data_IF_929281369942
#
_entry.id   IF_929281369942
#
_cell.length_a   1.000
_cell.length_b   1.000
_cell.length_c   1.000
_cell.angle_alpha   90.00
_cell.angle_beta   90.00
_cell.angle_gamma   90.00
#
_symmetry.space_group_name_H-M   'P 1'
#
loop_
_entity.id
_entity.type
_entity.pdbx_description
1 polymer ?
#
# COMPACT_ATOMS: atom_id res chain seq x y z
N UNK A 1 13.04 -7.78 24.45
CA UNK A 1 12.82 -8.75 23.21
C UNK A 1 14.15 -9.83 22.96
N UNK A 2 13.76 -10.88 22.78
CA UNK A 2 14.46 -11.95 22.45
C UNK A 2 15.31 -11.86 21.79
N UNK A 3 16.43 -11.92 21.61
CA UNK A 3 17.55 -11.35 20.59
C UNK A 3 16.98 -11.54 19.04
N UNK A 4 16.49 -12.26 18.52
CA UNK A 4 15.85 -13.10 17.57
C UNK A 4 14.48 -12.16 17.02
N UNK A 5 13.70 -12.22 17.50
CA UNK A 5 12.72 -10.22 17.58
C UNK A 5 13.55 -9.45 16.98
N UNK A 6 14.71 -9.16 17.79
CA UNK A 6 15.09 -8.00 17.64
C UNK A 6 15.82 -7.63 16.26
N UNK A 7 16.84 -8.74 16.09
CA UNK A 7 17.11 -9.51 14.61
C UNK A 7 16.32 -9.19 13.61
N UNK A 8 15.02 -9.96 13.69
CA UNK A 8 14.07 -9.72 12.55
C UNK A 8 13.39 -8.51 12.36
N UNK A 9 13.34 -7.31 13.31
CA UNK A 9 12.37 -6.40 13.14
C UNK A 9 13.84 -5.24 12.98
N UNK A 10 15.26 -5.19 13.08
CA UNK A 10 16.21 -4.84 12.39
C UNK A 10 16.14 -4.92 10.61
N UNK A 11 15.93 -6.13 10.41
CA UNK A 11 16.04 -6.59 9.19
C UNK A 11 15.17 -6.18 8.65
N UNK A 12 13.56 -6.44 8.50
CA UNK A 12 12.32 -5.43 8.46
C UNK A 12 12.47 -3.84 8.13
N UNK A 13 13.27 -3.44 9.28
CA UNK A 13 13.59 -2.05 8.53
C UNK A 13 14.63 -1.48 7.76
N UNK A 14 15.30 -2.56 7.81
CA UNK A 14 16.02 -2.18 6.65
C UNK A 14 16.36 -2.83 4.90
N UNK A 15 15.26 -3.51 5.01
CA UNK A 15 14.48 -4.02 3.75
C UNK A 15 13.71 -3.15 3.47
N UNK A 16 12.93 -2.56 4.41
CA UNK A 16 11.64 -1.76 4.04
C UNK A 16 12.17 -0.64 3.57
N UNK A 17 13.17 0.13 4.56
CA UNK A 17 13.30 1.34 4.47
C UNK A 17 14.73 1.46 3.55
N UNK A 18 15.87 1.12 3.96
CA UNK A 18 17.11 0.67 3.15
C UNK A 18 17.05 0.67 2.10
N UNK A 19 16.00 -0.66 1.35
CA UNK A 19 15.96 -0.58 0.27
C UNK A 19 15.77 -0.11 -0.73
N UNK A 20 14.26 0.94 -0.17
CA UNK A 20 13.82 1.80 -0.26
C UNK A 20 14.75 3.00 -0.86
N UNK A 21 15.21 3.26 0.00
CA UNK A 21 16.17 4.85 -0.12
C UNK A 21 17.36 4.48 -0.94
N UNK A 22 17.97 3.04 -1.35
CA UNK A 22 19.09 2.99 -2.12
C UNK A 22 18.30 3.03 -3.27
N UNK A 23 17.20 2.52 -4.00
CA UNK A 23 16.87 2.60 -5.01
C UNK A 23 16.12 4.17 -5.06
N UNK A 24 16.09 5.00 -4.23
CA UNK A 24 16.20 6.54 -4.36
C UNK A 24 17.46 7.05 -5.15
N UNK A 25 18.61 6.25 -5.04
CA UNK A 25 19.58 7.18 -5.65
C UNK A 25 19.40 6.91 -7.14
N UNK A 26 19.03 5.92 -7.44
CA UNK A 26 18.72 5.38 -9.32
C UNK A 26 17.71 6.20 -9.90
N UNK A 27 16.79 6.22 -8.62
CA UNK A 27 15.73 7.46 -8.88
C UNK A 27 16.15 8.80 -9.21
N UNK A 28 16.67 8.84 -8.49
CA UNK A 28 17.69 10.56 -9.19
C UNK A 28 18.15 10.85 -10.15
N UNK A 29 18.96 9.51 -10.08
CA UNK A 29 19.74 9.31 -11.73
C UNK A 29 18.58 9.87 -13.15
N UNK A 30 17.43 8.89 -12.48
CA UNK A 30 16.59 8.51 -13.91
C UNK A 30 15.67 10.48 -13.62
N UNK A 31 15.32 10.65 -12.95
CA UNK A 31 14.72 12.23 -12.65
C UNK A 31 15.32 13.35 -13.45
N UNK A 32 16.94 13.06 -13.77
CA UNK A 32 17.99 13.92 -13.76
C UNK A 32 18.26 14.06 -15.46
N UNK A 33 17.96 12.44 -15.86
CA UNK A 33 17.59 12.03 -17.26
C UNK A 33 17.01 12.13 -17.57
N UNK A 34 15.44 12.99 -17.03
CA UNK A 34 14.25 12.52 -17.73
C UNK A 34 13.45 11.10 -18.01
N UNK A 35 13.92 10.08 -17.12
CA UNK A 35 13.39 8.96 -17.46
C UNK A 35 12.28 8.94 -16.53
N UNK A 36 11.33 8.01 -17.06
CA UNK A 36 10.02 7.40 -16.25
C UNK A 36 10.53 6.60 -15.23
N UNK A 37 10.07 7.12 -13.96
CA UNK A 37 10.17 6.29 -12.80
C UNK A 37 8.92 5.30 -12.46
N UNK A 38 7.85 5.51 -12.67
CA UNK A 38 7.04 4.13 -13.13
C UNK A 38 6.78 2.79 -12.11
N UNK A 39 8.03 2.31 -13.02
CA UNK A 39 8.68 1.00 -12.45
C UNK A 39 8.96 1.07 -11.15
N UNK A 40 9.57 2.47 -10.32
CA UNK A 40 10.12 2.13 -9.33
C UNK A 40 9.11 2.58 -8.29
N UNK A 41 8.23 3.19 -8.91
CA UNK A 41 7.08 3.35 -7.31
C UNK A 41 6.13 1.68 -6.84
N UNK A 42 6.11 0.88 -8.51
CA UNK A 42 5.60 -0.99 -8.43
C UNK A 42 6.69 -1.58 -7.81
N UNK A 43 7.98 -1.28 -7.87
CA UNK A 43 9.01 -1.97 -7.50
C UNK A 43 8.92 -1.80 -5.67
N UNK A 44 8.69 -0.49 -5.51
CA UNK A 44 8.74 -0.33 -3.80
C UNK A 44 7.97 -1.06 -2.75
N UNK A 45 6.40 -1.32 -3.63
CA UNK A 45 5.76 -1.70 -2.51
C UNK A 45 6.03 -3.28 -2.74
N UNK A 46 7.26 -4.10 -2.52
CA UNK A 46 7.88 -5.46 -2.45
C UNK A 46 8.49 -5.38 -0.95
N UNK A 47 9.11 -4.48 -0.73
CA UNK A 47 10.14 -4.01 0.22
C UNK A 47 9.61 -4.40 1.83
N UNK A 48 8.40 -3.88 2.12
CA UNK A 48 7.97 -4.66 3.42
C UNK A 48 7.93 -5.48 4.08
N UNK A 49 6.87 -6.74 2.91
CA UNK A 49 7.00 -8.40 2.58
C UNK A 49 8.39 -8.97 3.14
N UNK A 50 9.51 -8.12 1.80
CA UNK A 50 10.95 -8.78 1.51
C UNK A 50 11.45 -8.89 2.98
N UNK A 51 11.02 -7.30 3.80
CA UNK A 51 12.09 -7.71 5.57
C UNK A 51 11.46 -8.56 6.36
N UNK A 52 9.88 -8.57 6.27
CA UNK A 52 9.36 -9.87 6.94
C UNK A 52 9.69 -11.18 6.91
N UNK A 53 9.81 -11.61 5.16
CA UNK A 53 10.00 -13.00 5.05
C UNK A 53 11.55 -13.25 4.89
N UNK A 54 12.63 -12.55 4.95
CA UNK A 54 13.73 -12.36 5.06
C UNK A 54 14.34 -12.60 6.41
N UNK A 55 13.09 -11.99 7.69
CA UNK A 55 13.55 -12.35 8.57
C UNK A 55 12.88 -13.46 9.06
N UNK A 56 12.17 -14.24 8.32
CA UNK A 56 11.73 -15.13 9.27
C UNK A 56 12.65 -16.53 8.30
N UNK A 57 13.19 -15.89 7.21
CA UNK A 57 13.78 -16.92 6.80
C UNK A 57 15.79 -17.12 7.72
N UNK A 58 16.23 -16.10 7.29
CA UNK A 58 17.56 -15.73 8.41
C UNK A 58 17.32 -16.35 9.82
N UNK A 59 16.33 -15.56 10.82
CA UNK A 59 16.21 -15.63 11.98
C UNK A 59 15.02 -16.16 12.38
N UNK A 60 14.49 -16.50 11.99
CA UNK A 60 12.89 -17.71 12.32
C UNK A 60 13.64 -19.06 13.31
N UNK A 61 12.67 -19.29 13.76
CA UNK A 61 12.85 -20.69 14.59
C UNK A 61 12.40 -21.75 13.50
N UNK A 62 13.55 -22.87 13.70
CA UNK A 62 13.88 -23.59 12.74
C UNK A 62 12.95 -24.49 13.14
N UNK A 63 11.93 -24.70 13.84
CA UNK A 63 10.82 -25.90 14.20
C UNK A 63 9.76 -24.92 13.84
N UNK A 64 9.53 -23.73 13.59
CA UNK A 64 8.41 -22.99 12.89
C UNK A 64 7.98 -23.33 10.95
N UNK A 65 6.96 -24.14 10.96
CA UNK A 65 6.77 -24.72 9.75
C UNK A 65 6.06 -23.28 8.71
N UNK A 66 7.22 -22.84 7.66
CA UNK A 66 6.56 -21.53 6.88
C UNK A 66 6.94 -22.41 5.48
N UNK A 67 6.33 -21.00 4.31
CA UNK A 67 6.11 -21.50 3.12
C UNK A 67 7.09 -20.73 2.54
N UNK A 68 8.12 -21.49 2.77
CA UNK A 68 9.78 -21.41 2.27
C UNK A 68 9.68 -21.32 0.49
N UNK A 69 8.63 -21.72 -0.37
CA UNK A 69 8.66 -21.65 -2.06
C UNK A 69 7.72 -20.15 -2.16
N UNK A 70 6.64 -20.09 -1.72
CA UNK A 70 5.99 -18.75 -1.86
C UNK A 70 7.30 -17.63 -1.39
N UNK A 71 7.70 -17.88 -0.36
CA UNK A 71 8.65 -16.61 -0.10
C UNK A 71 10.02 -16.67 -0.90
N UNK A 72 10.61 -17.77 -1.09
CA UNK A 72 11.76 -17.38 -2.08
C UNK A 72 11.06 -16.87 -3.42
N UNK A 73 9.83 -17.19 -4.26
CA UNK A 73 9.25 -16.79 -5.78
C UNK A 73 9.09 -14.97 -5.18
N UNK A 74 8.33 -14.25 -3.78
CA UNK A 74 8.35 -13.34 -3.73
C UNK A 74 9.68 -12.62 -3.46
N UNK A 75 10.72 -12.92 -3.01
CA UNK A 75 11.77 -12.27 -3.13
C UNK A 75 12.60 -12.20 -4.52
N UNK A 76 12.78 -13.24 -5.08
CA UNK A 76 13.17 -13.61 -6.86
C UNK A 76 12.41 -12.48 -7.44
N UNK A 77 10.69 -12.26 -7.67
CA UNK A 77 10.28 -11.11 -7.66
C UNK A 77 11.06 -9.96 -7.70
N UNK A 78 10.95 -9.99 -6.57
CA UNK A 78 11.46 -8.58 -5.88
C UNK A 78 12.45 -7.74 -6.35
N UNK A 79 13.11 -8.95 -6.54
CA UNK A 79 14.54 -8.61 -6.73
C UNK A 79 14.90 -8.45 -8.27
N UNK A 80 14.04 -9.19 -9.57
CA UNK A 80 13.69 -8.68 -10.69
C UNK A 80 13.28 -7.44 -10.82
N UNK A 81 12.55 -7.23 -10.23
CA UNK A 81 11.90 -5.79 -10.30
C UNK A 81 13.26 -4.37 -10.20
N UNK A 82 13.54 -4.70 -9.06
CA UNK A 82 14.85 -4.04 -8.59
C UNK A 82 15.46 -3.83 -9.66
N UNK A 83 16.19 -4.68 -10.44
CA UNK A 83 17.01 -5.19 -11.62
C UNK A 83 16.56 -3.85 -12.76
N UNK A 84 14.81 -4.60 -12.94
CA UNK A 84 14.15 -3.65 -14.13
C UNK A 84 14.21 -2.10 -13.61
N UNK A 85 13.89 -1.54 -12.40
CA UNK A 85 14.01 -0.51 -12.35
C UNK A 85 15.47 -0.12 -12.49
N UNK A 86 16.66 -0.67 -12.18
CA UNK A 86 18.17 -0.03 -12.24
C UNK A 86 18.09 0.14 -13.80
N UNK A 87 17.97 -0.62 -14.30
CA UNK A 87 17.85 -1.22 -15.84
C UNK A 87 17.45 0.06 -16.75
N UNK A 88 16.13 0.30 -16.30
CA UNK A 88 14.89 1.12 -16.83
C UNK A 88 15.80 2.64 -17.02
N UNK A 89 16.54 3.45 -16.18
CA UNK A 89 17.59 4.48 -15.57
C UNK A 89 18.75 4.90 -17.07
N UNK A 90 19.23 3.60 -17.55
CA UNK A 90 20.33 3.33 -18.03
C UNK A 90 20.03 2.99 -19.95
N UNK A 91 18.71 2.51 -20.00
CA UNK A 91 18.56 2.48 -21.03
C UNK A 91 18.24 3.43 -21.97
N UNK A 92 18.38 3.54 -23.56
CA UNK A 92 17.67 4.45 -23.98
C UNK A 92 15.96 4.52 -23.82
N UNK A 93 15.85 5.44 -24.27
CA UNK A 93 14.49 6.10 -24.01
C UNK A 93 13.84 5.53 -25.34
N UNK A 94 12.47 4.91 -24.97
CA UNK A 94 11.73 4.65 -25.99
C UNK A 94 10.32 5.24 -26.12
N UNK A 95 9.87 6.41 -27.00
CA UNK A 95 8.87 6.98 -26.94
C UNK A 95 7.70 6.36 -27.67
N UNK A 96 7.64 4.78 -27.87
CA UNK A 96 6.79 4.02 -28.46
C UNK A 96 5.79 4.39 -27.71
N UNK A 97 5.92 4.11 -26.51
CA UNK A 97 4.90 3.88 -25.05
C UNK A 97 4.48 5.02 -24.38
N UNK A 98 3.68 5.42 -23.89
CA UNK A 98 3.51 6.65 -22.91
C UNK A 98 3.56 6.41 -21.24
N UNK A 99 4.04 4.97 -21.35
CA UNK A 99 5.20 4.86 -20.23
C UNK A 99 6.22 3.78 -20.02
N UNK A 100 7.77 3.25 -19.62
CA UNK A 100 8.80 2.84 -20.39
C UNK A 100 8.09 1.53 -20.29
N UNK A 101 8.79 0.80 -21.25
CA UNK A 101 8.81 -0.75 -21.52
C UNK A 101 9.11 -1.69 -20.41
N UNK A 102 10.00 -0.90 -19.69
CA UNK A 102 10.21 -1.70 -18.28
C UNK A 102 9.16 -1.84 -17.65
N UNK A 103 8.65 -0.84 -17.02
CA UNK A 103 7.05 -0.72 -16.65
C UNK A 103 6.35 -1.93 -16.90
N UNK A 104 6.20 -2.17 -18.60
CA UNK A 104 5.19 -3.02 -19.27
C UNK A 104 5.82 -4.59 -18.73
N UNK A 105 7.40 -5.21 -18.61
CA UNK A 105 7.53 -5.62 -17.59
C UNK A 105 7.58 -6.03 -16.74
N UNK A 106 7.83 -5.11 -15.70
CA UNK A 106 7.52 -5.39 -14.66
C UNK A 106 6.35 -5.20 -14.12
N UNK A 107 4.98 -5.30 -14.98
CA UNK A 107 3.85 -5.85 -14.85
C UNK A 107 3.85 -7.34 -14.85
N UNK A 108 4.02 -7.88 -15.81
CA UNK A 108 4.10 -9.42 -16.25
C UNK A 108 5.57 -10.02 -14.99
N UNK A 109 6.23 -9.44 -14.52
CA UNK A 109 6.90 -10.08 -13.53
C UNK A 109 5.81 -10.52 -12.37
N UNK A 110 5.23 -9.09 -12.04
CA UNK A 110 4.01 -8.77 -11.11
C UNK A 110 2.85 -9.79 -11.07
N UNK A 111 2.99 -10.34 -12.26
CA UNK A 111 1.48 -10.60 -12.27
C UNK A 111 1.51 -12.30 -12.72
N UNK A 112 3.26 -12.83 -13.35
CA UNK A 112 3.53 -14.47 -13.03
C UNK A 112 4.02 -14.31 -11.50
N UNK A 113 4.91 -13.84 -11.22
CA UNK A 113 5.23 -13.71 -9.80
C UNK A 113 3.98 -14.10 -8.51
N UNK A 114 2.66 -12.95 -8.52
CA UNK A 114 1.45 -13.23 -8.02
C UNK A 114 1.03 -14.51 -8.35
N UNK A 115 0.80 -14.92 -9.31
CA UNK A 115 0.03 -15.90 -9.60
C UNK A 115 0.50 -17.44 -9.24
N UNK A 116 1.81 -17.64 -9.18
CA UNK A 116 2.71 -18.79 -8.40
C UNK A 116 2.90 -18.09 -7.02
N UNK A 117 2.91 -17.14 -6.46
CA UNK A 117 2.85 -17.04 -4.84
C UNK A 117 1.42 -17.41 -4.12
N UNK A 118 0.43 -16.34 -5.02
CA UNK A 118 -0.68 -17.28 -4.46
C UNK A 118 -1.02 -18.59 -4.70
N UNK A 119 -0.49 -19.88 -5.88
CA UNK A 119 -1.23 -21.09 -5.65
C UNK A 119 0.13 -21.54 -4.46
N UNK A 120 1.33 -20.96 -4.39
CA UNK A 120 2.35 -21.64 -3.29
C UNK A 120 2.00 -21.37 -1.87
N UNK A 121 1.36 -20.32 -1.87
CA UNK A 121 0.54 -19.85 -0.47
C UNK A 121 -0.70 -21.00 -0.20
N UNK A 122 -1.22 -21.53 -1.57
CA UNK A 122 -2.84 -22.35 -1.31
C UNK A 122 -1.97 -23.77 -0.68
N UNK A 123 -0.98 -23.94 -1.65
CA UNK A 123 -1.21 -25.41 -1.74
C UNK A 123 -0.20 -25.85 -0.47
N UNK A 124 0.45 -25.02 0.19
CA UNK A 124 1.49 -25.18 1.18
C UNK A 124 0.75 -25.61 2.52
N UNK A 125 -0.24 -26.01 2.69
CA UNK A 125 -0.70 -26.32 4.01
C UNK A 125 -1.32 -25.10 4.99
N UNK A 126 -2.43 -25.43 5.84
CA UNK A 126 -2.66 -24.83 6.81
C UNK A 126 -1.91 -24.53 8.13
N UNK A 127 -0.91 -25.67 8.70
CA UNK A 127 -0.43 -25.19 9.56
C UNK A 127 0.73 -23.78 8.61
N UNK A 128 1.53 -23.79 7.86
CA UNK A 128 2.25 -23.06 7.30
C UNK A 128 1.51 -21.58 7.10
N UNK A 129 0.30 -21.89 6.42
CA UNK A 129 -0.14 -20.42 6.23
C UNK A 129 -0.92 -19.60 7.97
N UNK A 130 -1.25 -20.77 8.64
CA UNK A 130 -1.26 -19.83 9.86
C UNK A 130 -0.08 -19.45 10.66
N UNK A 131 0.64 -19.85 10.49
CA UNK A 131 2.46 -19.74 11.43
C UNK A 131 2.82 -17.94 10.95
N UNK A 132 2.33 -18.00 9.70
CA UNK A 132 2.47 -16.67 8.84
C UNK A 132 1.31 -15.69 8.53
N UNK A 133 0.58 -15.91 9.16
CA UNK A 133 -0.69 -14.90 8.49
C UNK A 133 -0.89 -15.04 7.51
N UNK A 134 -1.27 -16.37 6.89
CA UNK A 134 -1.47 -16.22 5.35
C UNK A 134 -3.20 -17.06 5.24
N UNK A 135 -3.39 -17.55 6.56
CA UNK A 135 -4.74 -17.89 6.55
C UNK A 135 -5.98 -16.77 6.45
N UNK A 136 -7.37 -17.06 6.04
CA UNK A 136 -8.15 -16.02 5.41
C UNK A 136 -9.51 -16.61 6.72
N UNK A 137 -9.22 -15.41 7.95
CA UNK A 137 -9.96 -15.68 8.97
C UNK A 137 -11.27 -14.67 8.96
N UNK A 138 -12.00 -14.64 9.51
CA UNK A 138 -13.18 -13.63 9.39
C UNK A 138 -13.95 -13.62 8.55
N UNK A 139 -13.79 -14.29 7.12
CA UNK A 139 -14.54 -14.03 5.73
C UNK A 139 -15.90 -12.79 5.75
N UNK A 140 -16.65 -13.12 6.40
CA UNK A 140 -17.61 -12.52 6.28
C UNK A 140 -17.69 -10.52 6.75
N UNK A 141 -16.74 -11.15 7.94
CA UNK A 141 -16.49 -9.50 8.62
C UNK A 141 -15.53 -8.81 7.13
N UNK A 142 -14.79 -9.15 6.57
CA UNK A 142 -13.56 -9.35 5.30
C UNK A 142 -14.45 -8.46 4.36
N UNK A 143 -15.39 -9.26 3.94
CA UNK A 143 -16.80 -8.67 3.20
C UNK A 143 -17.18 -7.32 3.55
N UNK A 144 -17.78 -7.34 4.64
CA UNK A 144 -18.41 -6.24 5.07
C UNK A 144 -17.06 -5.46 5.39
N UNK A 145 -16.06 -5.68 5.56
CA UNK A 145 -15.10 -4.35 5.64
C UNK A 145 -14.55 -3.91 4.40
N UNK A 146 -14.50 -4.34 3.28
CA UNK A 146 -13.90 -4.49 1.77
C UNK A 146 -15.55 -3.30 1.61
N UNK A 147 -16.58 -3.76 1.50
CA UNK A 147 -17.62 -3.09 1.17
C UNK A 147 -17.68 -1.64 1.90
N UNK A 148 -17.80 -1.51 3.49
CA UNK A 148 -17.73 -0.49 4.22
C UNK A 148 -16.73 0.06 3.71
N UNK A 149 -15.49 0.12 2.95
CA UNK A 149 -14.44 0.43 2.64
C UNK A 149 -14.87 1.29 1.43
N UNK A 150 -16.05 0.58 0.52
CA UNK A 150 -15.88 1.05 -0.80
C UNK A 150 -16.88 2.42 -0.45
N UNK A 151 -17.88 1.96 0.32
CA UNK A 151 -18.77 3.14 0.65
C UNK A 151 -17.91 4.33 1.27
N UNK A 152 -17.40 4.78 2.08
CA UNK A 152 -16.20 5.36 2.82
C UNK A 152 -15.00 5.93 1.61
N UNK A 153 -14.55 5.34 0.91
CA UNK A 153 -13.92 5.76 -0.62
C UNK A 153 -14.52 6.58 -1.41
N UNK A 154 -16.04 6.36 -1.51
CA UNK A 154 -16.88 7.08 -2.47
C UNK A 154 -17.39 8.49 -1.84
N UNK A 155 -17.70 7.88 -0.65
CA UNK A 155 -18.38 9.52 0.03
C UNK A 155 -16.89 10.48 0.75
N UNK A 156 -15.78 9.83 0.81
CA UNK A 156 -14.38 10.71 0.51
C UNK A 156 -14.46 11.03 -0.84
N UNK A 157 -15.10 10.97 -1.73
CA UNK A 157 -14.30 11.01 -3.52
C UNK A 157 -15.57 12.55 -3.41
N UNK A 158 -16.88 12.35 -3.02
CA UNK A 158 -17.81 13.42 -2.90
C UNK A 158 -17.65 14.53 -1.92
N UNK A 159 -16.44 13.92 -1.49
CA UNK A 159 -16.45 15.47 0.33
C UNK A 159 -15.13 16.23 -0.70
N UNK A 160 -13.97 15.76 -1.24
CA UNK A 160 -12.93 16.30 -1.82
C UNK A 160 -13.74 17.33 -3.10
N UNK A 161 -14.60 16.83 -3.97
CA UNK A 161 -15.35 17.44 -4.69
C UNK A 161 -16.07 18.47 -4.35
N UNK A 162 -16.98 18.55 -3.36
CA UNK A 162 -17.88 19.34 -2.96
C UNK A 162 -17.02 20.74 -2.10
N UNK A 163 -16.29 20.13 -1.25
CA UNK A 163 -15.16 20.71 -0.54
C UNK A 163 -14.33 21.62 -1.64
N UNK A 164 -14.10 21.09 -2.85
CA UNK A 164 -13.12 21.49 -4.04
C UNK A 164 -14.22 23.23 -4.53
N UNK A 165 -15.36 22.61 -5.05
CA UNK A 165 -16.87 23.40 -5.77
C UNK A 165 -16.83 24.51 -4.65
N UNK A 166 -16.90 24.75 -3.09
CA UNK A 166 -17.25 25.42 -2.62
C UNK A 166 -16.37 26.82 -2.39
N UNK A 167 -14.76 25.98 -2.84
CA UNK A 167 -13.61 27.27 -2.64
C UNK A 167 -13.34 27.64 -3.87
N UNK A 168 -13.78 27.24 -5.07
CA UNK A 168 -13.59 27.59 -6.71
C UNK A 168 -14.98 28.70 -6.80
N UNK A 169 -15.78 28.36 -6.86
CA UNK A 169 -16.91 29.21 -7.00
C UNK A 169 -16.81 29.60 -8.28
N UNK A 170 -16.65 29.11 -9.49
CA UNK A 170 -16.39 29.68 -10.59
C UNK A 170 -17.68 29.10 -11.68
N UNK A 171 -18.77 28.82 -10.90
CA UNK A 171 -20.15 28.27 -11.66
C UNK A 171 -20.16 26.62 -11.81
N UNK A 172 -19.13 26.19 -12.21
CA UNK A 172 -18.61 24.20 -12.52
C UNK A 172 -19.82 23.68 -11.71
N UNK A 173 -20.71 22.82 -11.71
CA UNK A 173 -20.94 21.94 -10.62
C UNK A 173 -20.12 20.37 -10.77
N UNK A 174 -18.70 20.70 -10.29
CA UNK A 174 -17.97 19.54 -10.21
C UNK A 174 -18.90 18.30 -9.41
N UNK A 175 -19.24 18.57 -8.42
CA UNK A 175 -20.39 17.40 -7.80
C UNK A 175 -20.71 16.23 -9.04
N UNK A 176 -21.84 16.81 -9.80
CA UNK A 176 -22.57 16.91 -10.93
C UNK A 176 -21.59 16.17 -12.12
N UNK A 177 -20.22 16.84 -12.67
CA UNK A 177 -19.25 15.72 -13.54
C UNK A 177 -18.33 14.58 -12.81
N UNK A 178 -18.41 14.66 -11.91
CA UNK A 178 -18.11 13.88 -10.71
C UNK A 178 -18.99 12.54 -11.06
N UNK A 179 -19.91 13.02 -10.49
CA UNK A 179 -21.42 11.65 -10.32
C UNK A 179 -21.26 10.93 -11.76
N UNK A 180 -21.45 11.72 -12.79
CA UNK A 180 -21.53 11.38 -14.22
C UNK A 180 -20.38 10.61 -14.69
N UNK A 181 -19.17 11.22 -14.23
CA UNK A 181 -17.75 10.31 -14.57
C UNK A 181 -17.57 9.18 -13.92
N UNK A 182 -17.96 8.83 -12.40
CA UNK A 182 -17.77 7.89 -11.56
C UNK A 182 -18.70 6.49 -11.94
N UNK A 183 -20.44 7.24 -12.20
CA UNK A 183 -21.46 6.24 -12.81
C UNK A 183 -21.58 5.48 -14.32
N UNK A 184 -20.72 6.03 -14.76
CA UNK A 184 -20.76 5.40 -16.02
C UNK A 184 -20.66 3.79 -15.99
N UNK A 185 -21.02 3.29 -17.09
CA UNK A 185 -21.27 1.56 -17.17
C UNK A 185 -19.22 1.15 -17.34
N UNK A 186 -18.44 1.61 -18.09
CA UNK A 186 -17.24 1.23 -18.46
C UNK A 186 -16.64 1.30 -17.11
N UNK A 187 -17.07 2.44 -16.05
CA UNK A 187 -16.16 2.43 -14.67
C UNK A 187 -17.00 1.42 -13.84
N UNK A 188 -17.88 1.54 -14.19
CA UNK A 188 -18.94 0.30 -13.41
C UNK A 188 -18.76 -1.00 -13.51
N UNK A 189 -18.22 -1.56 -14.90
CA UNK A 189 -17.56 -2.90 -15.09
C UNK A 189 -15.51 -2.70 -14.94
N UNK A 190 -15.47 -1.67 -14.94
CA UNK A 190 -13.57 -2.08 -14.45
C UNK A 190 -14.15 -1.82 -12.72
N UNK A 191 -14.34 -1.41 -12.30
CA UNK A 191 -14.69 -1.50 -10.40
C UNK A 191 -14.62 -2.97 -10.23
N UNK A 192 -15.68 -3.73 -10.75
CA UNK A 192 -15.83 -4.99 -10.65
C UNK A 192 -14.73 -6.17 -10.87
N UNK A 193 -14.29 -5.61 -12.18
CA UNK A 193 -12.74 -6.72 -12.86
C UNK A 193 -11.48 -5.99 -11.97
N UNK A 194 -11.64 -4.79 -11.25
CA UNK A 194 -10.16 -4.67 -10.14
C UNK A 194 -10.50 -5.39 -8.98
N UNK A 195 -11.65 -6.07 -8.92
CA UNK A 195 -11.86 -6.82 -7.51
C UNK A 195 -11.16 -8.48 -7.73
N UNK A 196 -11.03 -8.37 -9.44
CA UNK A 196 -9.85 -9.57 -9.51
C UNK A 196 -8.54 -9.54 -9.97
N UNK A 197 -8.32 -7.80 -9.41
CA UNK A 197 -6.53 -7.71 -9.60
C UNK A 197 -5.76 -8.55 -8.57
N UNK A 198 -6.38 -8.65 -7.18
CA UNK A 198 -5.58 -9.26 -6.54
C UNK A 198 -5.04 -10.50 -6.47
N UNK A 199 -5.33 -11.38 -7.31
CA UNK A 199 -4.84 -12.65 -8.01
C UNK A 199 -3.10 -12.24 -8.40
N UNK A 200 -3.39 -11.15 -9.53
CA UNK A 200 -2.59 -11.20 -10.78
C UNK A 200 -1.47 -9.88 -10.11
N UNK A 201 -1.96 -8.71 -9.28
CA UNK A 201 -1.03 -7.88 -8.16
C UNK A 201 -1.10 -8.00 -7.04
N UNK A 202 -0.64 -9.64 -6.92
CA UNK A 202 -0.90 -9.76 -5.06
C UNK A 202 0.17 -9.24 -4.61
N UNK A 203 1.64 -9.21 -5.28
CA UNK A 203 2.31 -9.03 -4.60
C UNK A 203 3.01 -7.28 -4.07
N UNK A 204 2.33 -6.91 -5.27
CA UNK A 204 2.36 -5.24 -4.08
C UNK A 204 1.49 -5.14 -3.21
N UNK A 205 0.17 -5.19 -3.20
CA UNK A 205 -0.63 -4.44 -2.86
C UNK A 205 -0.51 -5.54 -0.88
N UNK A 206 -0.43 -6.74 -0.86
CA UNK A 206 -0.13 -7.85 -0.13
C UNK A 206 1.79 -7.51 0.45
N UNK A 207 1.96 -7.36 -0.80
CA UNK A 207 3.73 -7.00 -0.47
C UNK A 207 3.90 -5.72 0.72
N UNK A 208 3.09 -4.20 0.63
CA UNK A 208 2.66 -3.85 1.46
C UNK A 208 2.31 -4.32 3.03
N UNK A 209 0.99 -4.37 2.77
CA UNK A 209 0.24 -4.98 3.76
C UNK A 209 0.54 -6.01 4.98
N UNK A 210 1.31 -7.09 4.15
CA UNK A 210 2.13 -8.15 5.41
C UNK A 210 3.35 -7.23 5.90
N UNK A 211 3.92 -6.48 5.46
CA UNK A 211 5.02 -5.68 6.15
C UNK A 211 4.13 -4.35 7.23
N UNK A 212 3.30 -4.34 6.83
CA UNK A 212 2.95 -3.00 7.23
C UNK A 212 1.59 -3.02 8.66
N UNK A 213 0.73 -3.97 8.03
CA UNK A 213 -0.83 -4.28 8.76
C UNK A 213 -0.20 -5.88 9.66
N UNK A 214 0.19 -6.61 9.26
CA UNK A 214 0.55 -8.04 9.49
C UNK A 214 1.74 -8.00 10.59
N UNK A 215 2.73 -7.40 10.52
CA UNK A 215 3.70 -7.58 10.75
C UNK A 215 4.58 -5.86 11.54
N UNK A 216 4.43 -4.81 11.12
CA UNK A 216 4.40 -3.82 12.34
C UNK A 216 3.56 -3.05 12.91
N UNK A 217 2.52 -3.71 12.66
CA UNK A 217 1.14 -3.03 13.47
C UNK A 217 1.48 -3.34 14.67
N UNK A 218 1.36 -4.66 15.21
CA UNK A 218 1.29 -5.56 16.33
C UNK A 218 2.72 -4.95 17.11
N UNK A 219 3.88 -4.78 16.73
CA UNK A 219 4.56 -4.61 17.77
C UNK A 219 4.91 -3.02 17.88
N UNK A 220 3.69 -2.07 17.11
CA UNK A 220 3.78 -0.97 17.36
C UNK A 220 2.50 -0.80 18.60
N UNK A 221 1.66 -1.50 18.58
CA UNK A 221 0.47 -1.33 19.06
C UNK A 221 0.86 -1.94 20.20
N UNK A 222 1.69 -3.22 20.33
CA UNK A 222 2.30 -4.04 21.94
C UNK A 222 3.23 -2.74 22.78
N UNK A 223 3.57 -2.20 21.86
CA UNK A 223 4.69 -1.43 22.41
C UNK A 223 4.20 0.26 22.93
N UNK A 224 3.22 1.00 22.35
CA UNK A 224 2.67 2.31 22.51
C UNK A 224 1.24 1.81 22.65
N UNK A 225 0.46 0.58 22.91
CA UNK A 225 -0.93 0.70 23.19
C UNK A 225 -1.69 0.90 21.64
N UNK A 226 -2.85 0.39 21.70
CA UNK A 226 -3.61 0.80 20.25
C UNK A 226 -3.38 1.49 19.25
N UNK A 227 -3.79 2.48 20.27
CA UNK A 227 -4.18 4.28 19.49
C UNK A 227 -2.94 5.09 19.51
N UNK A 228 -1.92 4.68 19.64
CA UNK A 228 -0.46 5.40 20.10
C UNK A 228 0.09 4.69 18.55
N UNK A 229 0.08 3.24 18.39
CA UNK A 229 0.64 2.39 17.47
C UNK A 229 0.22 2.46 16.34
N UNK A 230 -1.08 2.77 16.04
CA UNK A 230 -1.87 2.73 14.24
C UNK A 230 -1.27 4.16 13.88
N UNK A 231 -1.11 5.24 14.95
CA UNK A 231 -0.78 6.54 14.84
C UNK A 231 0.85 6.80 14.36
N UNK A 232 1.67 6.10 14.66
CA UNK A 232 2.84 5.63 14.68
C UNK A 232 2.82 4.78 13.50
N UNK A 233 2.76 4.11 13.32
CA UNK A 233 2.75 3.37 11.86
C UNK A 233 1.96 4.01 11.06
N UNK A 234 1.57 4.93 10.70
CA UNK A 234 0.75 5.85 9.86
C UNK A 234 1.39 7.45 9.10
N UNK A 235 1.90 7.45 10.35
CA UNK A 235 3.13 8.75 10.26
C UNK A 235 4.42 7.83 9.50
N UNK A 236 5.00 6.47 10.01
CA UNK A 236 6.16 5.98 9.15
C UNK A 236 5.73 5.55 7.69
N UNK A 237 5.10 4.95 7.71
CA UNK A 237 4.10 4.66 6.42
C UNK A 237 4.06 5.85 5.69
N UNK A 238 3.91 6.75 6.07
CA UNK A 238 3.76 8.21 4.89
C UNK A 238 4.99 8.44 4.88
N UNK A 239 6.10 8.92 5.54
CA UNK A 239 7.76 8.68 5.75
C UNK A 239 8.19 7.84 4.53
N UNK A 240 7.75 6.53 4.75
CA UNK A 240 8.06 5.50 3.34
C UNK A 240 7.71 5.83 2.07
N UNK A 241 7.15 6.81 1.51
CA UNK A 241 7.22 7.50 0.29
C UNK A 241 7.94 8.56 0.04
N UNK A 242 8.90 9.02 0.77
CA UNK A 242 9.44 10.60 0.53
C UNK A 242 10.21 10.63 -0.91
N UNK A 243 10.63 9.79 -0.57
CA UNK A 243 11.22 9.68 -2.43
C UNK A 243 10.32 9.55 -3.17
N UNK A 244 9.26 8.98 -3.46
CA UNK A 244 8.05 9.03 -4.84
C UNK A 244 7.45 10.60 -4.82
N UNK A 245 7.97 10.81 -3.37
CA UNK A 245 6.90 12.44 -3.24
C UNK A 245 7.38 13.15 -4.15
N UNK A 246 8.61 13.32 -3.90
CA UNK A 246 9.00 14.37 -4.63
C UNK A 246 9.67 14.14 -5.95
N UNK A 247 10.10 13.14 -6.24
CA UNK A 247 10.76 12.43 -7.75
C UNK A 247 9.81 11.46 -8.61
N UNK A 248 8.61 11.05 -8.17
CA UNK A 248 7.43 10.72 -9.02
C UNK A 248 6.27 11.39 -8.85
N UNK A 249 5.87 11.59 -7.08
CA UNK A 249 4.13 11.75 -8.00
C UNK A 249 4.09 13.21 -7.93
N UNK A 250 4.79 14.38 -7.70
CA UNK A 250 4.87 15.34 -8.06
C UNK A 250 6.13 16.00 -8.06
N UNK A 251 6.18 17.11 -8.61
CA UNK A 251 7.66 18.52 -9.24
C UNK A 251 8.42 18.20 -7.40
N UNK A 252 9.69 18.96 -7.97
CA UNK A 252 10.51 18.78 -6.64
C UNK A 252 10.18 19.81 -5.18
N UNK A 253 9.65 20.71 -5.90
CA UNK A 253 8.95 22.32 -5.16
C UNK A 253 8.19 22.00 -4.44
N UNK A 254 6.74 21.02 -5.16
CA UNK A 254 5.82 20.25 -4.74
C UNK A 254 5.61 19.56 -3.37
N UNK A 255 7.10 19.31 -3.62
CA UNK A 255 7.19 17.50 -2.69
C UNK A 255 6.98 18.16 -1.03
N UNK A 256 7.77 19.02 -0.99
CA UNK A 256 6.99 19.43 0.94
C UNK A 256 5.97 19.22 1.30
N UNK A 257 4.90 20.03 -0.11
CA UNK A 257 3.35 19.81 0.75
C UNK A 257 2.92 18.69 0.07
N UNK A 258 3.40 17.77 -0.63
CA UNK A 258 2.70 16.67 -1.18
C UNK A 258 2.98 15.31 0.03
N UNK A 259 4.33 15.73 0.40
CA UNK A 259 4.57 14.81 1.38
C UNK A 259 4.06 14.98 2.69
N UNK A 260 3.01 16.22 3.42
CA UNK A 260 2.92 16.48 3.94
C UNK A 260 1.02 16.02 4.17
N UNK A 261 0.74 15.65 2.89
CA UNK A 261 -0.77 15.15 2.27
C UNK A 261 -0.59 13.61 2.69
N UNK A 262 0.45 12.99 1.94
CA UNK A 262 0.93 12.09 1.88
C UNK A 262 0.93 11.51 3.11
N UNK A 263 1.44 12.14 4.63
CA UNK A 263 1.59 11.39 5.94
C UNK A 263 -0.14 12.04 6.70
N UNK A 264 -0.82 12.64 5.97
CA UNK A 264 -2.29 13.07 6.41
C UNK A 264 -3.19 11.82 5.90
N UNK A 265 -3.02 11.41 4.50
CA UNK A 265 -3.34 10.03 3.66
C UNK A 265 -2.86 9.04 4.92
N UNK A 266 -1.63 8.73 4.78
CA UNK A 266 -1.06 6.90 5.20
C UNK A 266 -1.72 7.46 6.65
N UNK A 267 -1.47 8.08 7.80
CA UNK A 267 -2.73 8.68 9.11
C UNK A 267 -4.19 8.18 9.06
N UNK A 268 -5.13 8.69 8.19
CA UNK A 268 -6.11 8.53 8.04
C UNK A 268 -6.81 7.10 7.74
N UNK A 269 -5.79 6.74 6.50
CA UNK A 269 -6.04 5.33 5.88
C UNK A 269 -5.29 4.28 7.08
N UNK A 270 -4.22 4.54 7.64
CA UNK A 270 -3.77 3.55 8.98
C UNK A 270 -4.74 3.66 9.82
N UNK A 271 -5.11 4.34 10.37
CA UNK A 271 -6.24 4.38 11.15
C UNK A 271 -7.51 3.35 10.74
N UNK A 272 -7.92 3.31 9.39
CA UNK A 272 -9.59 2.60 8.62
C UNK A 272 -8.72 0.83 8.45
N UNK A 273 -7.60 0.87 8.42
CA UNK A 273 -6.98 -0.23 7.43
C UNK A 273 -6.41 -0.91 8.70
N UNK A 274 -5.77 -0.59 10.12
CA UNK A 274 -5.94 -0.96 11.38
C UNK A 274 -6.70 -1.46 12.11
N UNK A 275 -8.25 -0.50 12.21
CA UNK A 275 -9.49 -1.16 12.32
C UNK A 275 -9.80 -2.43 11.85
N UNK A 276 -9.77 -2.23 10.24
CA UNK A 276 -10.31 -3.93 9.61
C UNK A 276 -9.70 -4.71 10.04
N UNK A 277 -8.58 -4.69 10.09
CA UNK A 277 -6.88 -6.04 10.10
C UNK A 277 -7.76 -5.95 11.87
N UNK A 278 -7.73 -5.55 12.64
CA UNK A 278 -7.80 -5.88 14.26
C UNK A 278 -9.26 -6.46 13.98
N UNK A 279 -10.46 -6.18 13.32
CA UNK A 279 -11.76 -7.21 13.21
C UNK A 279 -11.47 -8.07 12.19
N UNK A 280 -10.42 -8.43 11.61
CA UNK A 280 -10.59 -8.76 10.49
C UNK A 280 -9.26 -10.58 10.73
N UNK A 281 -8.24 -9.80 10.94
CA UNK A 281 -7.19 -10.54 10.98
C UNK A 281 -6.45 -11.46 9.30
N UNK A 282 -7.49 -10.59 8.77
CA UNK A 282 -7.22 -11.21 6.94
C UNK A 282 -6.49 -9.86 6.53
N UNK A 283 -5.32 -10.79 6.34
CA UNK A 283 -4.03 -9.73 5.21
C UNK A 283 -4.73 -9.51 3.72
N UNK A 284 -5.41 -10.50 3.38
CA UNK A 284 -5.69 -10.86 1.83
C UNK A 284 -7.06 -9.48 1.75
N UNK A 285 -8.01 -9.41 2.87
CA UNK A 285 -8.63 -8.35 2.75
C UNK A 285 -8.57 -7.00 2.64
N UNK A 286 -7.32 -6.67 3.55
CA UNK A 286 -6.81 -5.51 3.70
C UNK A 286 -6.06 -5.19 2.33
N UNK A 287 -5.35 -6.07 1.63
CA UNK A 287 -4.37 -6.03 0.23
C UNK A 287 -5.30 -5.88 -0.99
N UNK A 288 -6.62 -6.36 -0.50
CA UNK A 288 -7.34 -5.59 -1.69
C UNK A 288 -8.40 -4.32 -1.27
N UNK A 289 -8.51 -3.90 0.27
CA UNK A 289 -8.46 -2.32 0.14
C UNK A 289 -7.73 -1.16 -0.39
N UNK A 290 -6.83 -2.06 0.27
CA UNK A 290 -5.24 -1.11 -0.58
C UNK A 290 -5.08 -1.15 -2.10
N UNK A 291 -5.07 -2.03 -2.50
CA UNK A 291 -5.36 -2.18 -4.40
C UNK A 291 -6.61 -1.35 -4.68
N UNK A 292 -8.27 -1.26 -4.11
CA UNK A 292 -9.34 -0.23 -4.41
C UNK A 292 -8.66 0.96 -4.27
N UNK A 293 -7.68 1.64 -2.98
CA UNK A 293 -7.59 2.76 -2.59
C UNK A 293 -6.37 3.03 -4.32
N UNK A 294 -5.31 2.36 -4.25
CA UNK A 294 -4.48 2.97 -5.30
C UNK A 294 -4.67 3.04 -6.38
N UNK A 295 -5.69 1.96 -7.21
CA UNK A 295 -6.22 1.97 -8.38
C UNK A 295 -7.46 3.23 -8.84
N UNK A 296 -7.86 3.84 -7.61
CA UNK A 296 -9.11 4.10 -7.95
C UNK A 296 -8.46 5.78 -9.22
N UNK A 297 -8.07 6.49 -8.84
CA UNK A 297 -7.51 7.76 -9.72
C UNK A 297 -7.65 7.24 -11.30
N UNK A 298 -6.29 6.28 -11.41
CA UNK A 298 -6.15 5.18 -12.69
C UNK A 298 -7.78 5.07 -13.00
N UNK A 299 -8.70 4.09 -12.56
CA UNK A 299 -9.67 3.70 -12.80
C UNK A 299 -10.73 4.87 -13.41
N UNK A 300 -10.76 5.78 -12.63
CA UNK A 300 -11.29 6.98 -13.19
C UNK A 300 -10.32 8.08 -14.53
N UNK A 301 -9.56 7.43 -14.88
CA UNK A 301 -8.85 8.45 -16.17
C UNK A 301 -8.88 7.26 -16.98
N UNK A 302 -9.75 6.49 -16.98
CA UNK A 302 -10.15 5.15 -17.83
C UNK A 302 -8.50 4.55 -18.43
N UNK A 303 -8.17 3.99 -17.12
CA UNK A 303 -6.67 3.26 -17.18
C UNK A 303 -5.46 4.07 -17.33
N UNK A 304 -5.71 4.88 -17.76
CA UNK A 304 -4.22 5.87 -17.92
C UNK A 304 -3.26 6.01 -16.43
N UNK A 305 -2.19 5.24 -16.50
CA UNK A 305 -1.02 5.34 -15.54
C UNK A 305 -0.49 6.95 -15.04
N UNK A 306 -0.25 7.52 -16.28
CA UNK A 306 0.23 8.35 -16.57
C UNK A 306 -0.34 9.87 -15.48
N UNK A 307 -1.35 9.84 -14.88
CA UNK A 307 -1.87 10.44 -13.87
C UNK A 307 -1.56 10.49 -13.01
N UNK A 308 -0.69 9.44 -12.09
CA UNK A 308 0.16 9.15 -10.81
C UNK A 308 1.17 9.98 -10.78
N UNK A 309 1.71 10.55 -12.20
CA UNK A 309 3.00 10.82 -12.43
C UNK A 309 2.79 12.96 -11.80
N UNK A 310 3.58 13.38 -11.31
CA UNK A 310 4.01 14.83 -11.84
C UNK A 310 2.41 15.71 -11.54
N UNK A 311 1.87 15.27 -10.72
CA UNK A 311 0.55 15.95 -10.16
C UNK A 311 0.54 16.76 -9.95
N UNK A 312 -0.37 17.98 -9.93
CA UNK A 312 -0.35 19.45 -9.29
C UNK A 312 -1.34 19.47 -8.16
N UNK A 313 -0.06 20.29 -7.47
CA UNK A 313 -0.09 20.20 -6.16
C UNK A 313 -0.54 21.76 -5.84
N UNK A 314 -1.58 22.19 -5.03
CA UNK A 314 -1.61 23.43 -4.81
C UNK A 314 -2.08 23.20 -2.59
N UNK A 315 -1.77 24.80 -2.51
CA UNK A 315 -1.71 24.55 -0.67
C UNK A 315 -3.01 25.01 -0.77
N UNK A 316 -3.99 24.80 -1.33
CA UNK A 316 -5.52 24.64 -1.41
C UNK A 316 -5.74 23.14 -0.62
N UNK A 317 -4.82 22.29 -1.56
CA UNK A 317 -5.56 20.89 -1.45
C UNK A 317 -5.25 20.50 0.39
N UNK A 318 -4.32 20.96 1.08
CA UNK A 318 -4.03 20.82 2.64
C UNK A 318 -5.30 20.85 3.17
N UNK A 319 -6.08 21.68 3.23
CA UNK A 319 -7.42 21.89 3.76
C UNK A 319 -8.35 20.94 3.27
N UNK A 320 -8.18 20.64 2.39
CA UNK A 320 -9.37 20.11 1.73
C UNK A 320 -9.26 18.07 1.58
N UNK A 321 -8.11 17.78 1.80
CA UNK A 321 -7.40 16.87 2.06
C UNK A 321 -7.78 16.13 3.77
N UNK A 322 -7.75 17.30 4.36
CA UNK A 322 -7.43 16.97 5.91
C UNK A 322 -9.05 16.58 6.09
N UNK A 323 -10.06 17.41 5.81
CA UNK A 323 -11.72 17.74 6.21
C UNK A 323 -11.75 16.10 5.29
N UNK A 324 -11.50 15.86 4.22
CA UNK A 324 -12.29 14.16 3.53
C UNK A 324 -11.22 13.39 4.13
N UNK A 325 -10.04 13.78 4.82
CA UNK A 325 -9.53 12.56 5.58
C UNK A 325 -10.21 12.00 6.77
N UNK A 326 -10.75 13.22 7.36
CA UNK A 326 -11.08 12.48 8.89
C UNK A 326 -12.88 11.20 8.90
N UNK A 327 -13.04 10.89 7.59
CA UNK A 327 -13.85 9.96 7.34
C UNK A 327 -13.26 9.01 7.78
N UNK A 328 -12.02 9.02 7.34
CA UNK A 328 -11.28 7.08 8.14
C UNK A 328 -10.67 7.53 9.35
N UNK A 329 -10.03 8.53 9.46
CA UNK A 329 -9.64 9.49 11.05
C UNK A 329 -10.54 8.80 11.72
N UNK A 330 -11.88 9.26 11.51
CA UNK A 330 -12.79 9.17 13.24
C UNK A 330 -12.82 7.70 13.39
N UNK A 331 -12.33 6.60 12.87
CA UNK A 331 -12.62 5.00 13.34
C UNK A 331 -11.18 4.86 14.49
N UNK A 332 -10.44 6.35 14.81
CA UNK A 332 -9.87 5.91 16.03
C UNK A 332 -10.68 6.10 17.26
N UNK A 333 -12.16 6.62 17.31
CA UNK A 333 -12.75 6.48 18.57
C UNK A 333 -13.56 5.48 18.46
N UNK A 334 -13.14 4.43 17.40
CA UNK A 334 -13.99 3.34 17.60
C UNK A 334 -14.00 2.28 18.94
N UNK A 335 -14.52 1.71 19.93
CA UNK A 335 -14.58 1.36 20.91
C UNK A 335 -13.23 0.33 21.04
N UNK A 336 -12.94 -0.40 19.84
CA UNK A 336 -11.62 -1.73 19.88
C UNK A 336 -10.51 -0.83 20.06
N UNK A 337 -10.02 0.21 19.44
CA UNK A 337 -8.81 0.86 20.32
C UNK A 337 -8.85 1.34 21.68
N UNK A 338 -9.61 1.60 22.40
CA UNK A 338 -9.72 1.27 23.70
C UNK A 338 -9.96 -0.02 24.67
N UNK A 339 -10.22 -0.69 23.94
CA UNK A 339 -9.95 -2.53 24.40
C UNK A 339 -8.61 -2.88 24.77
N UNK A 340 -8.27 -3.08 26.25
CA UNK A 340 -7.50 -4.14 26.79
C UNK A 340 -7.56 -5.29 26.18
N UNK A 341 -8.53 -5.81 26.19
CA UNK A 341 -8.42 -7.11 25.95
C UNK A 341 -7.80 -7.59 24.11
N UNK A 342 -8.13 -6.06 23.40
CA UNK A 342 -7.10 -6.41 22.30
C UNK A 342 -5.65 -6.19 22.39
N UNK A 343 -5.08 -5.44 23.50
CA UNK A 343 -4.22 -5.41 23.81
C UNK A 343 -3.47 -6.87 24.19
N UNK A 344 -3.95 -7.89 25.08
CA UNK A 344 -3.67 -8.61 25.36
C UNK A 344 -3.47 -9.85 24.32
N UNK A 345 -4.72 -9.63 23.43
CA UNK A 345 -3.91 -11.10 22.56
C UNK A 345 -2.69 -10.40 21.56
N UNK A 346 -2.68 -9.05 21.17
CA UNK A 346 -1.49 -8.71 20.49
C UNK A 346 0.00 -9.13 21.27
N UNK A 347 -0.59 -8.62 22.45
CA UNK A 347 1.04 -8.88 23.16
C UNK A 347 1.35 -10.70 23.17
N UNK A 348 0.23 -11.40 23.14
CA UNK A 348 0.56 -12.85 23.27
C UNK A 348 0.85 -13.86 21.40
N UNK A 349 0.57 -12.38 20.47
CA UNK A 349 1.52 -13.14 19.31
C UNK A 349 2.28 -12.30 18.71
N UNK A 350 2.83 -11.09 19.57
CA UNK A 350 4.53 -10.59 18.97
C UNK A 350 5.54 -11.00 20.49
N UNK A 351 5.39 -12.30 20.73
CA UNK A 351 6.11 -13.17 21.88
C UNK A 351 6.31 -14.21 20.76
#
# INVERSE_FOLDING_TARGET
MESTNKKRFITFIAVAYGAAALMWIFMYVGLKAGKDLTIFASTQMYFPACGVMLGFLLFGDKNTKIPKAGFIVALISALVMMALSIVSVFAPQDDAWSVSKFFVYGQYVTMVGSVICYVLFWICGKEKRKNVGLDRPAIKMSIFMVALFIFLFVARSFSLVAIAQILTNDGVNYISEFAKKLFTPENGYSAVVMLFYIFTFLLMYWGEEYGWRYYLQPILQNKFGLRRGVLILGVAWGIWHLGLDFMFYTSVEAGPIYMILQIITCISLGIFFGYAYMKTRNIWALSLIHLINDNYLVLLAGGDTSVLQNQQITLLQLPVNLIASLIFAAFIFAPIYNGKKEEQKFEQEAA
#
